data_IF_724374459109
#
_entry.id   IF_724374459109
#
_cell.length_a   1.000
_cell.length_b   1.000
_cell.length_c   1.000
_cell.angle_alpha   90.00
_cell.angle_beta   90.00
_cell.angle_gamma   90.00
#
_symmetry.space_group_name_H-M   'P 1'
#
loop_
_entity.id
_entity.type
_entity.pdbx_description
1 polymer ?
#
# COMPACT_ATOMS: atom_id res chain seq x y z
N UNK A 1 29.75 -2.40 -5.74
CA UNK A 1 29.04 -2.66 -4.59
C UNK A 1 29.88 -1.77 -3.79
N UNK A 2 29.37 -1.45 -2.98
CA UNK A 2 29.65 -0.43 -1.42
C UNK A 2 29.22 -1.30 -0.18
N UNK A 3 30.28 -1.22 0.80
CA UNK A 3 30.98 -2.30 1.11
C UNK A 3 29.42 -2.20 2.66
N UNK A 4 29.14 -3.45 3.08
CA UNK A 4 28.14 -3.41 4.38
C UNK A 4 28.67 -3.33 5.49
N UNK A 5 28.52 -2.22 6.39
CA UNK A 5 29.09 -2.04 7.45
C UNK A 5 27.72 -1.55 8.48
N UNK A 6 28.22 -2.07 9.93
CA UNK A 6 27.19 -2.21 11.04
C UNK A 6 26.67 -3.08 11.22
N UNK A 7 26.42 -4.18 11.57
CA UNK A 7 25.73 -5.36 12.24
C UNK A 7 23.95 -4.94 12.39
N UNK A 8 23.27 -5.28 11.16
CA UNK A 8 22.07 -5.99 11.02
C UNK A 8 21.78 -6.91 12.36
N UNK A 9 21.58 -6.17 12.85
CA UNK A 9 21.06 -7.13 14.21
C UNK A 9 19.35 -6.51 14.43
N UNK A 10 18.83 -7.22 14.49
CA UNK A 10 17.20 -6.54 14.33
C UNK A 10 16.96 -5.83 16.31
N UNK A 11 16.53 -4.47 15.86
CA UNK A 11 16.04 -3.94 16.71
C UNK A 11 15.75 -4.78 17.90
N UNK A 12 15.65 -4.49 19.04
CA UNK A 12 15.75 -4.86 20.63
C UNK A 12 14.54 -4.31 21.62
N UNK A 13 13.60 -4.63 21.98
CA UNK A 13 13.12 -3.78 23.02
C UNK A 13 13.14 -4.64 24.30
N UNK A 14 12.96 -4.10 25.85
CA UNK A 14 12.95 -4.69 26.76
C UNK A 14 12.37 -3.89 27.61
N UNK A 15 12.16 -4.71 28.34
CA UNK A 15 11.01 -4.88 29.54
C UNK A 15 11.19 -5.26 31.22
N UNK A 16 10.81 -4.76 32.59
CA UNK A 16 10.86 -5.22 33.39
C UNK A 16 9.63 -6.65 33.83
N UNK A 17 9.83 -7.88 33.85
CA UNK A 17 8.75 -8.51 34.28
C UNK A 17 8.37 -8.56 35.55
N UNK A 18 6.99 -9.16 36.05
CA UNK A 18 6.00 -9.05 37.30
C UNK A 18 7.23 -9.53 38.14
N UNK A 19 8.35 -10.59 38.30
CA UNK A 19 9.40 -10.51 39.30
C UNK A 19 10.34 -9.54 39.15
N UNK A 20 10.52 -8.61 38.57
CA UNK A 20 11.57 -7.99 38.76
C UNK A 20 12.91 -7.72 38.02
N UNK A 21 12.87 -8.84 37.04
CA UNK A 21 14.03 -9.59 36.42
C UNK A 21 13.72 -8.62 34.81
N UNK A 22 14.61 -8.19 34.23
CA UNK A 22 15.18 -7.52 33.11
C UNK A 22 14.73 -8.86 31.96
N UNK A 23 13.82 -8.36 31.35
CA UNK A 23 13.66 -9.20 29.40
C UNK A 23 13.87 -8.47 28.60
N UNK A 24 14.14 -9.21 27.27
CA UNK A 24 14.51 -8.32 25.71
C UNK A 24 13.98 -9.39 25.08
N UNK A 25 13.06 -9.07 23.68
CA UNK A 25 13.20 -9.60 22.82
C UNK A 25 13.23 -8.96 21.10
N UNK A 26 13.63 -9.27 20.13
CA UNK A 26 13.18 -8.80 18.73
C UNK A 26 11.81 -8.08 18.66
N UNK A 27 12.18 -6.82 18.15
CA UNK A 27 11.35 -5.90 17.82
C UNK A 27 10.94 -6.03 16.44
N UNK A 28 10.07 -6.30 16.42
CA UNK A 28 9.31 -6.30 14.61
C UNK A 28 8.06 -4.83 14.20
N UNK A 29 8.92 -4.27 13.38
CA UNK A 29 7.87 -3.54 12.48
C UNK A 29 8.35 -3.52 11.21
N UNK A 30 7.57 -4.27 10.12
CA UNK A 30 7.13 -4.02 8.55
C UNK A 30 7.18 -2.46 8.24
N UNK A 31 6.79 -1.42 8.91
CA UNK A 31 6.40 -0.08 8.80
C UNK A 31 8.04 0.86 8.72
N UNK A 32 8.74 0.30 9.39
CA UNK A 32 10.17 0.49 10.01
C UNK A 32 9.62 1.25 11.19
N UNK A 33 8.62 1.48 12.18
CA UNK A 33 8.52 2.24 12.86
C UNK A 33 9.65 1.86 13.97
N UNK A 34 10.12 2.51 14.96
CA UNK A 34 10.94 2.65 15.55
C UNK A 34 10.59 1.72 17.24
N UNK A 35 11.65 0.85 17.59
CA UNK A 35 11.00 0.42 18.68
C UNK A 35 10.54 1.16 19.69
N UNK A 36 9.53 1.55 20.61
CA UNK A 36 9.13 2.05 21.66
C UNK A 36 10.53 2.08 23.11
N UNK A 37 11.07 3.13 23.50
CA UNK A 37 12.00 3.36 24.19
C UNK A 37 11.88 3.05 25.53
N UNK A 38 10.39 3.12 26.27
CA UNK A 38 9.78 2.63 27.16
C UNK A 38 8.08 1.45 26.91
N UNK A 39 8.66 0.22 27.95
CA UNK A 39 7.69 -0.65 27.86
C UNK A 39 7.48 -0.81 29.13
N UNK A 40 5.83 -0.97 29.29
CA UNK A 40 5.45 -1.66 30.33
C UNK A 40 4.29 -2.32 30.29
N UNK A 41 4.46 -3.16 31.50
CA UNK A 41 3.41 -5.05 31.34
C UNK A 41 1.74 -4.39 31.57
N UNK A 42 1.03 -4.85 30.79
CA UNK A 42 -0.58 -4.72 31.04
C UNK A 42 -0.92 -5.76 30.60
N UNK A 43 -2.36 -5.50 31.71
CA UNK A 43 -3.15 -6.92 31.46
C UNK A 43 -4.57 -6.28 31.59
N UNK A 44 -5.87 -7.08 32.07
CA UNK A 44 -7.25 -6.52 32.13
C UNK A 44 -7.43 -6.06 33.04
N UNK A 45 -6.84 -5.60 33.93
CA UNK A 45 -7.21 -4.22 35.33
C UNK A 45 -6.63 -3.31 34.42
N UNK A 46 -5.63 -2.75 33.45
CA UNK A 46 -5.46 -1.53 32.51
C UNK A 46 -6.76 -0.89 32.30
N UNK A 47 -7.39 0.14 32.73
CA UNK A 47 -8.40 1.31 32.01
C UNK A 47 -7.66 2.00 30.69
N UNK A 48 -8.84 2.01 30.10
CA UNK A 48 -8.49 2.46 28.25
C UNK A 48 -8.16 3.69 28.31
N UNK A 49 -8.60 4.76 29.69
CA UNK A 49 -7.94 5.63 29.90
C UNK A 49 -6.87 6.19 30.48
N UNK A 50 -6.27 5.17 31.06
CA UNK A 50 -4.97 4.79 31.88
C UNK A 50 -3.95 4.38 30.39
N UNK A 51 -4.37 3.72 29.55
CA UNK A 51 -3.59 2.74 28.48
C UNK A 51 -3.85 4.14 27.39
N UNK A 52 -4.38 4.92 27.04
CA UNK A 52 -4.70 6.21 25.97
C UNK A 52 -3.50 6.94 26.53
N UNK A 53 -3.34 7.09 28.27
CA UNK A 53 -2.44 8.28 28.50
C UNK A 53 -1.01 7.63 28.48
N UNK A 54 -0.81 6.55 28.72
CA UNK A 54 0.55 5.71 28.30
C UNK A 54 0.80 6.08 26.79
N UNK A 55 -0.30 5.69 25.81
CA UNK A 55 -0.02 5.78 24.50
C UNK A 55 0.42 6.98 23.79
N UNK A 56 -0.20 8.03 24.78
CA UNK A 56 -0.19 9.17 24.60
C UNK A 56 1.37 9.93 24.79
N UNK A 57 2.12 9.19 25.96
CA UNK A 57 3.55 8.94 26.15
C UNK A 57 4.30 8.67 25.46
N UNK A 58 4.21 7.43 24.59
CA UNK A 58 5.28 6.73 24.19
C UNK A 58 5.22 5.02 24.39
N UNK A 59 4.39 5.16 25.46
CA UNK A 59 5.03 4.00 26.12
C UNK A 59 4.25 2.73 25.45
N UNK A 60 5.34 1.67 25.06
CA UNK A 60 4.76 0.36 25.02
C UNK A 60 3.79 -0.31 25.80
N UNK A 61 2.96 -1.26 25.76
CA UNK A 61 2.42 -1.72 26.48
C UNK A 61 2.39 -3.43 26.05
N UNK A 62 3.34 -3.88 26.80
CA UNK A 62 3.38 -5.08 26.61
C UNK A 62 2.13 -5.87 27.23
N UNK A 63 1.66 -6.52 26.51
CA UNK A 63 -0.07 -6.88 26.63
C UNK A 63 0.00 -8.20 27.43
N UNK A 64 -0.66 -8.68 28.40
CA UNK A 64 -0.22 -10.07 29.31
C UNK A 64 -1.83 -10.53 29.90
N UNK A 65 -2.44 -9.83 29.47
CA UNK A 65 -4.17 -10.56 30.13
C UNK A 65 -4.63 -11.15 28.88
N UNK A 66 -6.45 -11.20 28.62
CA UNK A 66 -6.65 -12.28 27.79
C UNK A 66 -6.54 -11.26 26.18
N UNK A 67 -6.54 -12.07 25.41
CA UNK A 67 -6.35 -11.83 23.98
C UNK A 67 -7.80 -10.89 23.38
N UNK A 68 -8.90 -11.49 23.77
CA UNK A 68 -9.42 -10.83 23.03
C UNK A 68 -9.95 -9.17 23.71
N UNK A 69 -9.42 -8.90 25.36
CA UNK A 69 -9.51 -7.96 25.65
C UNK A 69 -8.40 -6.96 25.16
N UNK A 70 -7.06 -7.52 24.66
CA UNK A 70 -6.40 -6.59 24.21
C UNK A 70 -7.08 -6.01 22.73
N UNK A 71 -8.15 -6.79 21.91
CA UNK A 71 -8.51 -6.22 20.88
C UNK A 71 -9.62 -4.98 21.64
N UNK A 72 -10.44 -5.50 21.95
CA UNK A 72 -11.10 -4.43 22.88
C UNK A 72 -10.07 -3.17 23.02
N UNK A 73 -9.45 -3.26 23.67
CA UNK A 73 -8.58 -1.86 24.41
C UNK A 73 -7.92 -1.62 23.01
N UNK A 74 -7.76 -2.05 22.12
CA UNK A 74 -7.03 -1.81 20.76
C UNK A 74 -8.50 -0.82 20.37
N UNK A 75 -9.70 -1.50 20.04
CA UNK A 75 -10.67 -0.58 20.08
C UNK A 75 -10.63 0.67 20.76
N UNK A 76 -10.68 0.42 21.85
CA UNK A 76 -11.37 1.63 22.79
C UNK A 76 -10.21 2.84 22.99
N UNK A 77 -8.62 2.88 22.40
CA UNK A 77 -7.84 3.33 22.06
C UNK A 77 -7.96 4.10 21.00
N UNK A 78 -8.55 3.52 19.47
CA UNK A 78 -9.08 3.55 18.55
C UNK A 78 -10.22 5.11 18.50
N UNK A 79 -11.15 4.47 19.36
CA UNK A 79 -12.25 5.97 19.68
C UNK A 79 -11.54 7.07 20.11
N UNK A 80 -10.45 6.82 21.27
CA UNK A 80 -9.79 7.84 22.33
C UNK A 80 -9.08 8.62 21.24
N UNK A 81 -8.30 8.30 20.20
CA UNK A 81 -7.39 8.67 18.99
C UNK A 81 -8.48 9.85 18.20
N UNK A 82 -9.53 8.90 17.49
CA UNK A 82 -10.19 9.87 16.64
C UNK A 82 -11.28 10.92 17.50
N UNK A 83 -12.19 10.55 18.68
CA UNK A 83 -12.87 11.27 19.76
C UNK A 83 -11.83 12.51 20.54
N UNK A 84 -12.13 13.95 19.92
CA UNK A 84 -11.71 15.29 20.48
C UNK A 84 -12.73 15.80 20.74
N UNK A 85 -12.31 16.24 22.07
CA UNK A 85 -13.43 17.43 22.88
C UNK A 85 -14.26 18.36 21.99
N UNK A 86 -14.87 18.34 22.48
CA UNK A 86 -15.99 19.19 21.74
C UNK A 86 -15.62 20.91 21.11
N UNK A 87 -14.84 20.94 22.31
CA UNK A 87 -14.17 22.63 22.18
C UNK A 87 -12.81 22.36 21.12
N UNK A 88 -12.04 21.54 21.35
CA UNK A 88 -11.04 20.90 19.98
C UNK A 88 -11.26 20.95 18.60
N UNK A 89 -12.31 20.15 19.05
CA UNK A 89 -12.91 19.16 17.59
C UNK A 89 -13.80 20.56 16.41
N UNK A 90 -14.08 21.47 17.10
CA UNK A 90 -14.81 23.08 17.13
C UNK A 90 -13.46 23.62 16.18
N UNK A 91 -12.72 24.36 16.67
CA UNK A 91 -11.65 24.51 16.37
C UNK A 91 -10.54 23.94 15.53
N UNK A 92 -10.32 22.71 15.54
CA UNK A 92 -9.68 22.17 14.49
C UNK A 92 -10.75 21.70 13.08
N UNK A 93 -11.70 22.09 13.11
CA UNK A 93 -13.08 22.35 11.96
C UNK A 93 -12.48 23.33 11.29
N UNK A 94 -13.08 24.79 12.37
CA UNK A 94 -12.52 25.97 11.84
C UNK A 94 -11.10 26.49 11.17
N UNK A 95 -10.14 25.34 11.67
CA UNK A 95 -8.86 25.78 11.09
C UNK A 95 -8.88 24.89 9.91
N UNK A 96 -9.77 23.69 9.65
CA UNK A 96 -9.52 22.96 8.71
C UNK A 96 -10.51 23.61 7.33
N UNK A 97 -11.49 24.17 7.63
CA UNK A 97 -12.06 25.17 6.94
C UNK A 97 -11.25 26.14 6.06
N UNK A 98 -10.64 26.72 7.03
CA UNK A 98 -9.93 28.07 6.28
C UNK A 98 -8.30 27.49 5.85
N UNK A 99 -8.01 26.23 6.11
CA UNK A 99 -6.60 25.76 5.24
C UNK A 99 -7.01 25.49 3.90
N UNK A 100 -6.17 25.30 3.40
CA UNK A 100 -5.76 25.25 1.94
C UNK A 100 -5.69 23.69 1.43
N UNK A 101 -6.05 22.82 0.30
CA UNK A 101 -5.91 21.77 -0.23
C UNK A 101 -4.85 20.81 0.35
N UNK A 102 -4.13 21.36 0.23
CA UNK A 102 -2.54 21.18 0.72
C UNK A 102 -2.49 20.50 2.36
N UNK A 103 -2.95 22.10 2.89
CA UNK A 103 -2.88 21.76 4.12
C UNK A 103 -3.95 20.71 5.28
N UNK A 104 -4.88 21.07 4.52
CA UNK A 104 -5.94 19.96 4.61
C UNK A 104 -5.62 18.47 4.54
N UNK A 105 -4.64 18.05 3.48
CA UNK A 105 -4.03 16.72 3.16
C UNK A 105 -3.14 16.65 4.17
N UNK A 106 -2.03 17.81 4.78
CA UNK A 106 -1.13 17.57 5.53
C UNK A 106 -1.53 17.37 6.95
N UNK A 107 -2.67 18.59 7.15
CA UNK A 107 -3.11 18.01 8.67
C UNK A 107 -4.50 16.09 8.49
N UNK A 108 -4.47 16.01 7.38
CA UNK A 108 -5.14 14.53 7.75
C UNK A 108 -4.15 13.50 7.94
N UNK A 109 -2.87 14.26 7.18
CA UNK A 109 -1.77 12.83 7.25
C UNK A 109 -1.07 12.66 8.58
N UNK A 110 -1.23 13.90 9.55
CA UNK A 110 -0.38 14.12 10.67
C UNK A 110 -1.56 13.62 11.54
N UNK A 111 -2.74 13.91 11.61
CA UNK A 111 -3.70 12.78 12.75
C UNK A 111 -3.54 11.49 12.25
N UNK A 112 -3.55 10.56 10.89
CA UNK A 112 -3.32 9.10 10.57
C UNK A 112 -2.10 8.90 10.93
N UNK A 113 -0.90 9.55 11.25
CA UNK A 113 0.28 8.96 11.64
C UNK A 113 0.51 9.23 13.60
N UNK A 114 -0.12 10.30 13.86
CA UNK A 114 -0.61 10.22 15.40
C UNK A 114 -0.75 8.91 16.00
N UNK A 115 -2.37 8.60 15.41
CA UNK A 115 -3.28 7.67 15.13
C UNK A 115 -2.85 6.38 14.89
N UNK A 116 -1.81 6.46 13.89
CA UNK A 116 -1.07 5.10 13.92
C UNK A 116 0.11 4.27 15.32
N UNK A 117 0.76 5.70 15.56
CA UNK A 117 1.50 6.07 16.75
C UNK A 117 1.04 5.23 18.38
N UNK A 118 -0.36 6.25 18.30
CA UNK A 118 -1.46 5.78 19.63
C UNK A 118 -1.39 4.45 19.74
N UNK A 119 -2.21 3.71 18.71
CA UNK A 119 -2.79 2.03 18.25
C UNK A 119 -1.15 1.32 18.26
N UNK A 120 -0.10 1.41 17.80
CA UNK A 120 0.92 1.23 17.61
C UNK A 120 1.67 0.76 19.03
N UNK A 121 0.76 1.04 20.11
CA UNK A 121 1.93 0.98 21.36
C UNK A 121 1.42 -0.42 22.02
N UNK A 122 0.27 -0.90 21.46
CA UNK A 122 -0.09 -1.94 22.42
C UNK A 122 0.51 -3.50 21.86
N UNK A 123 1.17 -3.98 22.44
CA UNK A 123 2.28 -4.89 22.05
C UNK A 123 1.91 -6.59 22.53
N UNK A 124 2.03 -7.28 21.55
CA UNK A 124 1.73 -8.69 21.57
C UNK A 124 3.48 -9.05 21.28
N UNK A 125 3.61 -10.20 22.24
CA UNK A 125 4.88 -11.37 21.83
C UNK A 125 4.44 -12.20 21.35
N UNK A 126 5.30 -12.73 20.58
CA UNK A 126 5.41 -13.86 19.58
C UNK A 126 6.45 -14.98 19.95
N UNK A 127 5.94 -16.34 20.03
CA UNK A 127 6.91 -17.35 20.45
C UNK A 127 8.07 -17.69 19.41
N UNK A 128 9.17 -18.61 19.45
CA UNK A 128 9.89 -18.79 18.71
C UNK A 128 9.31 -18.93 17.12
N UNK A 129 8.09 -19.96 17.01
CA UNK A 129 7.51 -20.16 15.87
C UNK A 129 6.21 -19.73 15.75
N UNK A 130 6.70 -18.33 16.10
CA UNK A 130 5.20 -16.79 16.04
C UNK A 130 3.61 -17.00 16.96
N UNK A 131 3.91 -18.00 17.81
CA UNK A 131 2.44 -18.76 18.23
C UNK A 131 2.50 -17.44 19.30
N UNK A 132 1.17 -16.87 19.94
CA UNK A 132 0.89 -16.00 20.91
C UNK A 132 0.63 -16.95 22.58
N UNK A 133 1.81 -16.97 23.56
CA UNK A 133 1.01 -17.66 24.80
C UNK A 133 0.07 -16.49 25.04
N UNK A 134 -1.11 -16.35 24.40
CA UNK A 134 -2.11 -15.32 25.22
C UNK A 134 -3.42 -16.49 25.50
N UNK A 135 -4.42 -16.53 26.47
CA UNK A 135 -5.53 -16.57 26.42
C UNK A 135 -6.35 -16.30 25.62
N UNK A 136 -7.18 -17.57 25.09
CA UNK A 136 -7.83 -17.31 23.55
C UNK A 136 -7.55 -16.52 22.33
N UNK A 137 -5.81 -16.57 22.48
CA UNK A 137 -5.38 -16.30 21.16
C UNK A 137 -5.46 -16.77 20.32
N UNK A 138 -6.08 -16.72 19.15
CA UNK A 138 -6.03 -17.13 17.52
C UNK A 138 -4.42 -17.80 16.98
N UNK A 139 -4.60 -19.12 16.26
CA UNK A 139 -3.19 -19.26 15.73
C UNK A 139 -3.28 -18.32 14.84
N UNK A 140 -2.30 -17.78 14.45
CA UNK A 140 -2.17 -16.93 13.52
C UNK A 140 -0.78 -17.37 12.46
N UNK A 141 -0.36 -17.99 12.64
CA UNK A 141 1.46 -18.34 12.24
C UNK A 141 0.98 -18.83 10.89
N UNK A 142 0.18 -19.20 10.31
CA UNK A 142 0.10 -19.01 8.79
C UNK A 142 0.07 -17.82 8.36
N UNK A 143 -0.71 -16.65 8.43
CA UNK A 143 -0.66 -15.39 7.70
C UNK A 143 0.43 -15.14 8.43
N UNK A 144 1.01 -14.48 9.57
CA UNK A 144 2.28 -14.34 9.97
C UNK A 144 3.19 -14.64 8.94
N UNK A 145 3.41 -16.36 8.63
CA UNK A 145 4.54 -16.73 8.12
C UNK A 145 4.18 -16.39 6.58
N UNK A 146 3.42 -16.00 5.88
CA UNK A 146 3.17 -15.33 4.75
C UNK A 146 3.44 -14.58 4.27
N UNK A 147 3.34 -13.61 5.62
CA UNK A 147 3.57 -11.51 5.65
C UNK A 147 5.19 -11.75 5.36
N UNK A 148 5.93 -12.30 6.53
CA UNK A 148 7.01 -11.81 7.12
C UNK A 148 8.08 -13.31 7.09
N UNK A 149 7.53 -14.58 6.11
CA UNK A 149 8.24 -15.55 5.90
C UNK A 149 8.62 -16.37 6.80
N UNK A 150 9.47 -17.49 6.83
CA UNK A 150 9.69 -18.27 8.26
C UNK A 150 10.24 -17.96 9.39
N UNK A 151 9.91 -18.10 10.88
CA UNK A 151 9.99 -17.92 12.00
C UNK A 151 11.49 -18.21 12.33
N UNK A 152 12.10 -16.70 12.86
CA UNK A 152 13.38 -16.75 13.25
C UNK A 152 14.00 -17.83 14.14
N UNK A 153 13.06 -18.12 14.69
CA UNK A 153 13.44 -19.22 16.13
C UNK A 153 13.63 -18.06 17.52
N UNK A 154 13.25 -17.42 17.23
CA UNK A 154 13.80 -16.07 18.33
C UNK A 154 12.45 -15.69 19.12
N UNK A 155 12.06 -15.17 20.12
CA UNK A 155 10.80 -14.77 20.74
C UNK A 155 10.75 -13.13 20.06
N UNK A 156 9.73 -12.37 19.43
CA UNK A 156 9.44 -11.41 18.31
C UNK A 156 8.52 -10.61 19.29
N UNK A 157 8.25 -9.34 19.68
CA UNK A 157 7.53 -8.26 19.57
C UNK A 157 6.78 -7.13 19.14
N UNK A 158 5.79 -7.13 18.36
CA UNK A 158 5.08 -6.32 17.49
C UNK A 158 4.14 -5.84 17.65
N UNK A 159 3.19 -4.96 17.24
CA UNK A 159 2.15 -4.21 18.06
C UNK A 159 0.87 -5.46 17.31
N UNK A 160 -0.09 -5.36 17.96
CA UNK A 160 -1.37 -5.94 17.56
C UNK A 160 -2.00 -5.39 16.61
N UNK A 161 -1.85 -3.99 16.49
CA UNK A 161 -2.23 -3.31 14.91
C UNK A 161 -1.65 -3.74 13.72
N UNK A 162 -0.46 -4.33 13.96
CA UNK A 162 0.22 -5.04 12.55
C UNK A 162 0.07 -6.06 12.77
N UNK A 163 -0.32 -7.07 13.33
CA UNK A 163 -0.70 -8.45 13.11
C UNK A 163 -1.98 -8.56 12.78
N UNK A 164 -3.30 -7.82 13.03
CA UNK A 164 -4.18 -7.70 12.43
C UNK A 164 -4.44 -7.03 11.12
N UNK A 165 -3.42 -6.37 10.82
CA UNK A 165 -2.78 -5.94 9.48
C UNK A 165 -2.57 -7.14 8.34
N UNK A 166 -1.67 -7.96 9.16
CA UNK A 166 -1.44 -9.41 8.99
C UNK A 166 -2.27 -10.41 8.20
N UNK A 167 -3.73 -10.77 9.38
CA UNK A 167 -4.78 -11.62 8.94
C UNK A 167 -5.50 -10.94 7.96
N UNK A 168 -5.81 -9.42 8.19
CA UNK A 168 -7.03 -8.95 6.87
C UNK A 168 -6.32 -8.98 5.94
N UNK A 169 -5.16 -9.11 5.90
CA UNK A 169 -4.64 -9.32 4.47
C UNK A 169 -3.97 -11.01 4.13
N UNK A 170 -4.36 -11.85 4.80
CA UNK A 170 -4.36 -13.49 4.74
C UNK A 170 -5.71 -13.73 4.70
N UNK A 171 -6.52 -12.97 4.94
CA UNK A 171 -7.96 -13.56 4.14
C UNK A 171 -7.73 -13.42 2.35
N UNK A 172 -7.56 -11.93 2.48
CA UNK A 172 -7.98 -11.17 0.91
C UNK A 172 -7.02 -12.29 0.11
N UNK A 173 -5.55 -12.77 0.84
CA UNK A 173 -5.05 -13.95 -0.29
C UNK A 173 -5.80 -15.07 -0.36
N UNK A 174 -6.38 -15.65 0.64
CA UNK A 174 -6.86 -16.62 0.54
C UNK A 174 -8.32 -16.58 -0.26
N UNK A 175 -9.23 -15.67 -0.10
CA UNK A 175 -10.52 -15.48 -0.78
C UNK A 175 -10.35 -15.38 -2.16
N UNK A 176 -9.34 -14.20 -2.67
CA UNK A 176 -9.23 -13.12 -3.99
C UNK A 176 -9.69 -12.45 -3.79
N UNK A 177 -9.76 -11.74 -4.79
CA UNK A 177 -10.58 -10.16 -5.37
C UNK A 177 -11.02 -10.83 -6.52
N UNK A 178 -12.65 -10.74 -7.01
CA UNK A 178 -12.92 -10.99 -7.96
C UNK A 178 -12.59 -10.03 -9.12
N UNK A 179 -12.11 -9.98 -10.41
CA UNK A 179 -11.91 -9.68 -11.19
C UNK A 179 -12.78 -9.91 -12.68
N UNK A 180 -14.12 -9.02 -12.93
CA UNK A 180 -14.84 -10.12 -14.46
C UNK A 180 -14.25 -9.56 -15.42
N UNK A 181 -13.42 -8.92 -15.42
CA UNK A 181 -12.59 -8.99 -16.94
C UNK A 181 -11.53 -9.86 -17.05
N UNK A 182 -11.14 -10.51 -16.39
CA UNK A 182 -10.20 -11.74 -16.40
C UNK A 182 -11.12 -12.82 -16.95
N UNK A 183 -12.24 -12.86 -16.97
CA UNK A 183 -12.92 -13.92 -17.47
C UNK A 183 -14.11 -14.79 -16.34
N UNK A 184 -14.58 -15.88 -16.65
CA UNK A 184 -15.48 -16.59 -15.97
C UNK A 184 -14.98 -17.10 -14.34
N UNK A 185 -15.83 -16.79 -13.36
CA UNK A 185 -15.49 -17.29 -12.14
C UNK A 185 -15.95 -18.94 -12.06
N UNK A 186 -14.85 -19.56 -10.94
CA UNK A 186 -14.59 -18.87 -9.70
C UNK A 186 -12.47 -18.50 -10.50
N UNK A 187 -12.31 -18.54 -11.25
CA UNK A 187 -10.97 -18.56 -12.31
C UNK A 187 -10.81 -17.32 -12.62
N UNK A 188 -11.23 -16.08 -12.39
CA UNK A 188 -11.05 -14.69 -12.64
C UNK A 188 -10.75 -13.53 -11.11
N UNK A 189 -9.77 -14.36 -10.58
CA UNK A 189 -9.89 -13.86 -9.28
C UNK A 189 -7.80 -13.69 -9.25
N UNK A 190 -7.53 -12.38 -8.26
CA UNK A 190 -6.70 -12.22 -7.81
C UNK A 190 -6.42 -12.17 -6.57
N UNK A 191 -5.39 -12.84 -6.02
CA UNK A 191 -4.85 -13.12 -4.77
C UNK A 191 -3.85 -12.27 -4.45
N UNK A 192 -4.15 -10.69 -3.40
CA UNK A 192 -2.90 -9.72 -3.11
C UNK A 192 -2.29 -10.10 -2.19
N UNK A 193 -1.02 -10.39 -2.05
CA UNK A 193 -0.09 -11.13 -0.76
C UNK A 193 0.03 -9.70 0.24
N UNK A 194 0.42 -9.49 1.51
CA UNK A 194 0.53 -8.28 2.58
C UNK A 194 1.57 -7.31 1.73
N UNK A 195 1.40 -5.98 1.86
CA UNK A 195 2.14 -5.13 1.03
C UNK A 195 1.90 -5.08 -0.29
N UNK A 196 0.79 -5.78 -0.96
CA UNK A 196 0.76 -5.39 -2.31
C UNK A 196 -0.47 -4.79 -2.35
N UNK A 197 -0.70 -3.41 -3.26
CA UNK A 197 -2.29 -3.24 -3.43
C UNK A 197 -2.91 -4.30 -4.12
N UNK A 198 -4.12 -3.64 -2.85
CA UNK A 198 -5.27 -4.40 -3.97
C UNK A 198 -5.99 -4.31 -4.72
N UNK A 199 -6.34 -4.98 -6.54
CA UNK A 199 -7.00 -4.02 -7.29
C UNK A 199 -8.39 -3.93 -6.73
N UNK A 200 -8.92 -3.37 -5.41
CA UNK A 200 -10.38 -3.77 -5.17
C UNK A 200 -10.90 -2.26 -5.49
N UNK A 201 -10.69 -1.36 -5.91
CA UNK A 201 -10.99 -0.12 -6.80
C UNK A 201 -10.55 -0.30 -8.24
N UNK A 202 -11.50 -1.33 -8.98
CA UNK A 202 -11.65 -2.14 -10.35
C UNK A 202 -11.68 -0.88 -11.26
N UNK A 203 -12.22 0.46 -11.57
CA UNK A 203 -12.56 0.99 -12.49
C UNK A 203 -11.71 1.24 -13.66
N UNK A 204 -10.23 1.65 -12.86
CA UNK A 204 -9.24 1.57 -13.83
C UNK A 204 -9.38 0.67 -14.78
N UNK A 205 -9.58 -0.23 -14.48
CA UNK A 205 -9.45 -1.83 -15.32
C UNK A 205 -10.66 -1.85 -16.54
N UNK A 206 -11.50 -0.91 -16.64
CA UNK A 206 -12.50 -1.01 -17.27
C UNK A 206 -11.93 0.16 -18.36
N UNK A 207 -11.44 1.17 -17.91
CA UNK A 207 -10.25 2.78 -18.85
C UNK A 207 -9.65 1.61 -19.76
N UNK A 208 -8.83 0.33 -19.40
CA UNK A 208 -7.80 -0.41 -19.94
C UNK A 208 -9.03 -1.18 -21.04
N UNK A 209 -9.88 -2.00 -19.83
CA UNK A 209 -10.56 -2.79 -21.18
C UNK A 209 -11.02 -2.04 -22.42
N UNK A 210 -11.43 -0.54 -22.51
CA UNK A 210 -12.73 -0.69 -23.33
C UNK A 210 -11.88 0.58 -24.05
N UNK A 211 -10.33 0.88 -23.78
CA UNK A 211 -9.38 1.85 -24.77
C UNK A 211 -9.19 0.43 -25.99
N UNK A 212 -9.24 0.87 -27.29
CA UNK A 212 -8.83 0.42 -28.58
C UNK A 212 -7.54 -0.21 -28.52
N UNK A 213 -7.04 -1.52 -28.49
CA UNK A 213 -5.43 -1.79 -28.56
C UNK A 213 -5.00 -1.19 -29.82
N UNK A 214 -3.65 -1.03 -29.85
CA UNK A 214 -2.94 -0.38 -31.02
C UNK A 214 -2.39 -1.67 -32.12
N UNK A 215 -2.84 -1.36 -33.68
CA UNK A 215 -2.79 -2.08 -34.62
C UNK A 215 -1.98 -3.10 -34.19
N UNK A 216 -0.62 -3.21 -33.83
CA UNK A 216 0.38 -4.40 -33.27
C UNK A 216 -0.27 -4.66 -32.24
N UNK A 217 -0.41 -5.59 -31.98
CA UNK A 217 -0.64 -6.59 -30.46
C UNK A 217 0.31 -7.77 -30.34
N UNK A 218 1.15 -7.46 -30.51
CA UNK A 218 2.40 -8.57 -30.29
C UNK A 218 2.79 -8.67 -29.00
N UNK A 219 3.03 -7.43 -28.59
CA UNK A 219 3.85 -7.42 -27.34
C UNK A 219 3.41 -6.12 -26.48
N UNK A 220 3.25 -6.04 -25.52
CA UNK A 220 3.08 -5.33 -24.08
C UNK A 220 3.72 -5.51 -22.82
N UNK A 221 4.34 -4.04 -23.12
CA UNK A 221 5.20 -3.76 -21.42
C UNK A 221 4.00 -3.50 -20.54
N UNK A 222 4.43 -3.83 -19.29
CA UNK A 222 3.70 -4.00 -17.96
C UNK A 222 4.32 -2.85 -16.83
N UNK A 223 4.64 -2.25 -16.48
CA UNK A 223 5.81 -1.65 -15.82
C UNK A 223 5.05 -1.08 -14.34
N UNK A 224 5.60 -2.05 -13.39
CA UNK A 224 5.34 -1.58 -11.72
C UNK A 224 3.86 -3.09 -11.74
N UNK A 225 4.14 -4.13 -12.27
CA UNK A 225 2.75 -5.09 -12.40
C UNK A 225 2.18 -4.95 -11.44
N UNK A 226 3.01 -4.78 -9.84
CA UNK A 226 1.88 -5.20 -8.53
C UNK A 226 1.50 -6.90 -8.55
N UNK A 227 0.70 -6.59 -8.75
CA UNK A 227 -0.24 -8.19 -8.48
C UNK A 227 -0.51 -8.61 -10.17
N UNK A 228 0.18 -8.40 -11.31
CA UNK A 228 -0.04 -8.93 -12.29
C UNK A 228 -1.60 -8.41 -13.31
N UNK A 229 -2.34 -8.08 -12.46
CA UNK A 229 -3.43 -7.56 -13.13
C UNK A 229 -3.69 -7.13 -13.95
N UNK A 230 -2.97 -6.26 -14.38
CA UNK A 230 -2.83 -5.10 -15.74
C UNK A 230 -2.25 -6.36 -16.74
N UNK A 231 -0.99 -7.02 -16.62
CA UNK A 231 -0.44 -7.75 -17.38
C UNK A 231 -1.26 -9.44 -17.99
N UNK A 232 -2.09 -9.40 -17.32
CA UNK A 232 -3.14 -10.50 -17.48
C UNK A 232 -4.43 -9.94 -18.15
N UNK A 233 -4.81 -8.78 -17.95
CA UNK A 233 -5.73 -8.49 -18.82
C UNK A 233 -5.97 -7.96 -20.36
N UNK A 234 -4.32 -7.46 -20.31
CA UNK A 234 -3.28 -7.48 -21.85
C UNK A 234 -3.82 -8.82 -22.20
N UNK A 235 -3.68 -9.40 -22.08
CA UNK A 235 -3.30 -10.97 -21.91
C UNK A 235 -4.91 -11.56 -22.75
N UNK A 236 -6.04 -11.00 -21.97
CA UNK A 236 -7.41 -11.51 -21.90
C UNK A 236 -7.79 -10.79 -23.30
N UNK A 237 -7.11 -9.46 -23.60
CA UNK A 237 -7.67 -8.55 -24.71
C UNK A 237 -7.02 -8.80 -25.54
N UNK A 238 -6.10 -10.19 -25.90
CA UNK A 238 -5.75 -10.14 -27.07
C UNK A 238 -4.09 -10.13 -27.40
N UNK A 239 -3.63 -9.67 -26.43
CA UNK A 239 -2.08 -8.74 -26.27
C UNK A 239 -1.50 -10.72 -26.55
N UNK A 240 -0.31 -10.86 -27.14
CA UNK A 240 0.26 -12.41 -27.39
C UNK A 240 1.72 -12.71 -26.59
N UNK A 241 1.62 -11.58 -26.09
CA UNK A 241 3.10 -11.54 -25.00
C UNK A 241 3.50 -9.95 -24.22
N UNK A 242 3.40 -10.33 -22.78
CA UNK A 242 3.56 -9.32 -21.79
C UNK A 242 4.84 -9.60 -21.35
N UNK A 243 5.74 -8.36 -21.32
CA UNK A 243 6.28 -8.34 -20.56
C UNK A 243 6.29 -7.69 -19.10
N UNK A 244 6.31 -8.26 -18.27
CA UNK A 244 6.28 -7.43 -16.73
C UNK A 244 7.43 -6.98 -16.07
N UNK A 245 7.12 -5.82 -15.48
CA UNK A 245 8.44 -5.44 -14.61
C UNK A 245 7.56 -5.38 -13.08
N UNK A 246 8.90 -5.52 -12.02
CA UNK A 246 8.39 -4.76 -10.79
C UNK A 246 10.01 -4.99 -9.98
N UNK A 247 10.17 -4.32 -9.05
CA UNK A 247 11.19 -4.43 -8.20
C UNK A 247 11.25 -5.06 -6.66
N UNK A 248 9.73 -5.01 -6.37
CA UNK A 248 9.24 -5.38 -5.10
C UNK A 248 9.35 -7.20 -5.08
N UNK A 249 10.40 -7.80 -4.34
CA UNK A 249 10.51 -8.58 -4.60
C UNK A 249 9.26 -9.25 -3.64
N UNK A 250 8.28 -8.74 -3.03
CA UNK A 250 7.10 -9.36 -2.50
C UNK A 250 5.90 -9.36 -3.71
N UNK A 251 5.79 -8.25 -4.62
CA UNK A 251 5.09 -8.22 -5.31
C UNK A 251 5.24 -8.84 -6.37
N UNK A 252 6.36 -8.76 -7.08
CA UNK A 252 6.91 -9.92 -7.77
C UNK A 252 6.57 -11.11 -7.59
N UNK A 253 6.66 -11.77 -6.80
CA UNK A 253 6.23 -13.46 -5.73
C UNK A 253 4.71 -13.41 -5.82
N UNK A 254 3.97 -11.98 -5.08
CA UNK A 254 2.50 -11.64 -5.72
C UNK A 254 1.76 -12.09 -7.61
N UNK A 255 2.54 -10.95 -7.86
CA UNK A 255 2.78 -11.14 -9.68
C UNK A 255 2.39 -12.73 -9.99
N UNK A 256 3.31 -13.21 -9.95
CA UNK A 256 3.84 -14.72 -10.23
C UNK A 256 3.29 -15.63 -10.04
N UNK A 257 2.41 -15.75 -8.25
CA UNK A 257 1.28 -16.74 -7.85
C UNK A 257 -0.01 -16.45 -8.88
N UNK A 258 -0.49 -15.06 -9.10
CA UNK A 258 -1.22 -15.05 -9.62
C UNK A 258 -1.27 -15.15 -11.31
N UNK A 259 -0.49 -14.93 -11.67
CA UNK A 259 0.04 -15.60 -13.10
C UNK A 259 0.28 -16.92 -13.58
N UNK A 260 0.23 -17.50 -12.47
CA UNK A 260 -0.03 -19.21 -12.68
C UNK A 260 -1.22 -19.31 -12.22
N UNK A 261 -1.96 -18.95 -11.24
CA UNK A 261 -3.31 -19.30 -10.91
C UNK A 261 -4.28 -19.05 -12.76
N UNK A 262 -3.60 -17.71 -13.32
CA UNK A 262 -4.54 -17.54 -13.87
C UNK A 262 -4.17 -18.08 -15.18
N UNK A 263 -2.86 -19.14 -15.37
CA UNK A 263 -2.13 -20.02 -16.63
C UNK A 263 -2.32 -18.80 -17.31
N UNK A 264 -1.48 -18.17 -17.18
CA UNK A 264 -0.72 -16.54 -18.49
C UNK A 264 0.81 -16.96 -18.25
N UNK A 265 1.34 -17.66 -17.50
CA UNK A 265 2.20 -18.09 -17.47
C UNK A 265 3.57 -18.17 -18.37
N UNK A 266 3.04 -18.45 -19.65
CA UNK A 266 3.06 -19.24 -20.80
C UNK A 266 3.31 -17.57 -22.11
N UNK A 267 2.55 -16.37 -21.29
CA UNK A 267 2.28 -15.39 -22.54
C UNK A 267 2.49 -13.87 -21.13
N UNK A 268 3.26 -14.10 -20.19
CA UNK A 268 3.50 -13.02 -19.35
C UNK A 268 5.29 -13.85 -18.86
N UNK A 269 6.03 -12.49 -19.15
CA UNK A 269 7.14 -12.91 -19.11
C UNK A 269 7.46 -11.90 -17.20
N UNK A 270 7.95 -12.40 -16.15
CA UNK A 270 8.08 -11.02 -14.94
C UNK A 270 9.73 -10.87 -15.22
N UNK A 271 9.73 -10.04 -15.09
CA UNK A 271 11.14 -9.43 -14.82
C UNK A 271 11.40 -8.59 -13.39
N UNK A 272 12.73 -8.73 -12.55
CA UNK A 272 12.70 -7.95 -11.86
C UNK A 272 13.85 -6.95 -12.24
N UNK A 273 13.17 -5.48 -12.41
CA UNK A 273 13.77 -4.48 -12.95
C UNK A 273 13.20 -3.29 -12.32
N UNK A 274 14.00 -1.92 -12.10
CA UNK A 274 13.61 -0.36 -12.10
C UNK A 274 12.77 -0.17 -12.87
N UNK A 275 11.58 -0.12 -13.53
CA UNK A 275 10.90 0.58 -14.62
C UNK A 275 10.85 -0.51 -15.70
N UNK A 276 11.58 -0.52 -16.42
CA UNK A 276 11.83 -1.02 -17.87
C UNK A 276 12.83 -1.84 -17.78
N UNK A 277 12.05 -3.33 -18.58
CA UNK A 277 13.03 -4.33 -19.40
C UNK A 277 13.82 -3.65 -20.48
N UNK A 278 15.04 -4.57 -20.94
CA UNK A 278 15.63 -4.41 -22.08
C UNK A 278 14.96 -4.43 -23.26
N UNK A 279 14.77 -3.62 -24.56
CA UNK A 279 13.45 -4.04 -25.21
C UNK A 279 12.76 -2.70 -25.95
N UNK A 280 12.03 -2.84 -26.70
CA UNK A 280 10.55 -2.31 -27.04
C UNK A 280 9.56 -2.76 -27.54
N UNK A 281 8.84 -2.22 -27.16
CA UNK A 281 6.96 -2.73 -27.24
C UNK A 281 6.22 -1.47 -27.85
N UNK A 282 4.90 -2.19 -28.85
CA UNK A 282 4.03 -1.31 -29.33
C UNK A 282 2.70 -0.60 -28.25
N UNK A 283 2.79 -1.50 -26.98
CA UNK A 283 2.15 -0.98 -26.18
C UNK A 283 2.67 -1.23 -24.96
N UNK A 284 2.92 0.28 -23.73
CA UNK A 284 3.64 0.09 -22.85
C UNK A 284 2.45 0.72 -21.59
N UNK A 285 2.38 0.12 -20.82
CA UNK A 285 1.35 0.44 -19.37
C UNK A 285 1.88 0.56 -18.19
N UNK A 286 0.99 1.48 -17.72
CA UNK A 286 1.26 1.77 -16.48
C UNK A 286 0.81 2.53 -15.77
N UNK A 287 0.54 1.99 -14.12
CA UNK A 287 -0.66 2.05 -13.05
C UNK A 287 0.44 2.84 -11.62
N UNK A 288 1.50 4.04 -11.77
CA UNK A 288 1.53 4.00 -11.02
C UNK A 288 1.06 4.68 -9.45
N UNK A 289 1.86 4.89 -8.86
CA UNK A 289 1.33 5.49 -7.08
C UNK A 289 0.99 7.15 -7.67
N UNK A 290 0.03 7.63 -7.19
CA UNK A 290 -0.71 8.58 -7.89
C UNK A 290 -0.19 10.19 -6.93
N UNK A 291 0.17 9.70 -5.72
CA UNK A 291 -0.02 11.06 -4.75
C UNK A 291 1.62 11.37 -4.33
N UNK A 292 1.93 12.92 -4.62
CA UNK A 292 3.50 12.85 -4.58
C UNK A 292 3.72 13.64 -2.89
N UNK A 293 4.04 12.15 -2.27
CA UNK A 293 4.28 12.37 -0.88
C UNK A 293 4.95 11.01 -0.34
N UNK A 294 5.49 11.32 0.66
CA UNK A 294 6.53 9.97 1.39
C UNK A 294 5.43 9.12 1.89
N UNK A 295 5.31 7.76 1.32
CA UNK A 295 4.65 6.47 2.27
C UNK A 295 5.56 6.33 3.49
N UNK A 296 4.10 6.19 4.23
CA UNK A 296 4.56 5.63 6.01
C UNK A 296 4.63 4.16 6.16
N UNK A 297 4.07 3.32 5.26
CA UNK A 297 4.60 1.88 5.16
C UNK A 297 4.53 1.58 4.12
N UNK A 298 5.30 0.23 3.93
CA UNK A 298 4.95 -0.71 2.94
C UNK A 298 3.91 -0.65 1.80
N UNK A 299 2.26 -1.01 2.41
CA UNK A 299 1.61 -0.88 1.64
C UNK A 299 1.34 0.51 1.13
N UNK A 300 1.55 1.61 1.42
CA UNK A 300 1.43 2.80 1.25
C UNK A 300 2.48 3.28 -0.14
N UNK A 301 3.38 2.64 -0.29
CA UNK A 301 3.86 3.08 -1.32
C UNK A 301 3.22 2.45 -2.68
N UNK A 302 2.18 1.65 -3.01
CA UNK A 302 1.38 2.08 -3.73
C UNK A 302 0.21 2.90 -4.38
N UNK A 303 0.31 3.97 -3.31
CA UNK A 303 -0.59 5.21 -3.27
C UNK A 303 0.24 6.36 -3.32
N UNK A 304 1.74 6.46 -2.78
CA UNK A 304 2.40 7.46 -2.61
C UNK A 304 3.57 7.12 -3.39
N UNK A 305 3.87 8.39 -3.78
CA UNK A 305 5.20 8.19 -5.22
C UNK A 305 6.33 9.85 -4.14
N UNK A 306 6.77 9.33 -3.36
CA UNK A 306 7.86 10.83 -3.24
C UNK A 306 8.46 11.28 -4.02
N UNK A 307 7.93 12.71 -4.69
CA UNK A 307 8.81 13.62 -5.57
C UNK A 307 8.07 13.28 -6.91
N UNK A 308 7.56 11.80 -7.27
CA UNK A 308 6.79 11.67 -8.41
C UNK A 308 8.20 10.68 -8.65
N UNK A 309 8.80 10.18 -8.13
CA UNK A 309 9.81 9.64 -9.03
C UNK A 309 9.58 8.22 -10.03
N UNK A 310 8.56 7.34 -9.14
CA UNK A 310 7.77 6.55 -10.15
C UNK A 310 7.70 6.81 -11.69
N UNK A 311 6.59 8.51 -11.91
CA UNK A 311 6.01 8.97 -12.81
C UNK A 311 6.83 9.14 -13.59
N UNK A 312 7.79 10.10 -13.09
CA UNK A 312 8.75 10.69 -13.71
C UNK A 312 10.03 10.30 -14.40
N UNK A 313 10.49 8.93 -13.71
CA UNK A 313 11.07 7.70 -14.14
C UNK A 313 10.18 7.12 -15.49
N UNK A 314 9.02 6.84 -15.25
CA UNK A 314 8.40 6.17 -16.40
C UNK A 314 8.10 7.14 -17.48
N UNK A 315 7.94 8.34 -17.48
CA UNK A 315 7.75 9.01 -18.52
C UNK A 315 9.39 9.60 -19.13
N UNK A 316 10.52 9.35 -18.66
CA UNK A 316 11.48 9.80 -19.10
C UNK A 316 11.89 8.77 -19.81
N UNK A 317 11.44 7.25 -19.67
CA UNK A 317 12.21 6.21 -20.41
C UNK A 317 11.24 5.55 -21.32
N UNK A 318 9.83 6.31 -21.59
CA UNK A 318 9.01 6.08 -22.88
C UNK A 318 9.66 5.99 -24.01
N UNK A 319 10.54 7.08 -24.85
CA UNK A 319 10.47 7.02 -25.86
C UNK A 319 11.69 5.76 -26.11
N UNK A 320 12.66 5.38 -25.22
CA UNK A 320 13.56 4.51 -25.55
C UNK A 320 13.18 3.29 -25.78
N UNK A 321 11.93 2.78 -25.21
CA UNK A 321 11.34 1.74 -25.25
C UNK A 321 10.00 1.58 -26.19
N UNK A 322 9.41 2.37 -26.66
CA UNK A 322 8.35 2.24 -27.74
C UNK A 322 9.10 1.86 -28.83
N UNK A 323 8.12 1.36 -29.42
CA UNK A 323 8.71 1.34 -30.81
C UNK A 323 8.16 2.28 -31.91
N UNK A 324 7.89 2.55 -33.07
CA UNK A 324 7.92 3.41 -34.16
C UNK A 324 6.70 3.47 -34.03
N UNK A 325 5.33 4.55 -33.86
CA UNK A 325 4.46 4.19 -33.65
C UNK A 325 3.63 3.83 -32.63
N UNK A 326 4.56 3.05 -31.29
CA UNK A 326 3.66 2.78 -30.53
C UNK A 326 3.26 3.91 -29.33
N UNK A 327 2.50 3.08 -28.71
CA UNK A 327 1.47 3.91 -27.82
C UNK A 327 2.01 3.59 -25.72
N UNK A 328 2.09 4.77 -25.14
CA UNK A 328 1.86 4.17 -23.79
C UNK A 328 0.57 4.53 -22.86
N UNK A 329 0.47 3.72 -22.30
CA UNK A 329 -0.54 3.89 -21.47
C UNK A 329 -0.34 4.19 -20.20
N UNK A 330 -0.88 5.60 -19.30
CA UNK A 330 -0.69 5.93 -18.16
C UNK A 330 -1.94 6.10 -17.27
N UNK A 331 -2.20 5.60 -16.66
CA UNK A 331 -3.25 5.55 -15.61
C UNK A 331 -2.82 6.41 -14.17
N UNK A 332 -3.77 7.52 -14.15
CA UNK A 332 -3.26 8.97 -13.28
C UNK A 332 -4.78 8.99 -12.24
N UNK A 333 -5.00 9.04 -11.33
CA UNK A 333 -5.90 9.72 -10.71
C UNK A 333 -5.61 11.47 -10.58
N UNK A 334 -6.02 12.37 -10.44
CA UNK A 334 -6.04 14.09 -10.62
C UNK A 334 -6.29 14.10 -9.20
N UNK A 335 -6.30 13.27 -8.24
CA UNK A 335 -6.56 13.62 -6.94
C UNK A 335 -5.62 14.51 -6.52
N UNK A 336 -3.86 14.43 -6.97
CA UNK A 336 -2.76 15.07 -6.56
C UNK A 336 -3.29 16.67 -6.99
N UNK A 337 -3.93 16.76 -8.04
CA UNK A 337 -4.44 18.42 -8.24
C UNK A 337 -5.25 19.23 -7.38
N UNK A 338 -6.23 17.98 -7.15
CA UNK A 338 -7.39 18.76 -5.96
C UNK A 338 -6.73 18.88 -4.56
N UNK A 339 -5.88 18.13 -4.20
CA UNK A 339 -4.95 18.12 -3.23
C UNK A 339 -3.67 19.37 -3.01
N UNK A 340 -3.50 19.96 -4.30
CA UNK A 340 -2.50 20.80 -4.43
C UNK A 340 -1.22 20.57 -4.23
N UNK A 341 -1.41 19.00 -4.36
CA UNK A 341 0.31 17.78 -4.19
C UNK A 341 1.07 18.53 -5.78
N UNK A 342 0.28 18.14 -7.33
CA UNK A 342 1.30 18.36 -8.38
C UNK A 342 -0.41 19.10 -9.16
N UNK A 343 -0.13 20.16 -10.45
CA UNK A 343 -0.54 20.49 -10.87
C UNK A 343 -0.85 20.26 -12.47
N UNK A 344 -2.06 19.91 -12.97
CA UNK A 344 -2.02 19.68 -14.64
C UNK A 344 -0.94 19.86 -15.09
N UNK A 345 -0.47 21.38 -15.12
CA UNK A 345 0.66 21.92 -16.05
C UNK A 345 1.99 21.06 -16.07
N UNK A 346 2.04 20.77 -14.64
CA UNK A 346 3.56 20.02 -14.27
C UNK A 346 3.64 18.38 -15.05
N UNK A 347 2.48 18.26 -14.36
CA UNK A 347 2.20 16.70 -15.57
C UNK A 347 2.48 16.98 -16.97
N UNK A 348 1.59 18.11 -17.43
CA UNK A 348 1.65 18.22 -19.14
C UNK A 348 3.10 18.44 -19.57
N UNK A 349 3.90 19.24 -18.87
CA UNK A 349 5.58 19.57 -18.62
C UNK A 349 6.66 18.37 -18.30
N UNK A 350 6.52 17.62 -17.76
CA UNK A 350 7.04 15.97 -17.76
C UNK A 350 6.56 15.25 -18.85
N UNK A 351 5.43 15.41 -19.32
CA UNK A 351 5.43 14.18 -20.85
C UNK A 351 5.98 14.99 -21.66
N UNK A 352 5.61 16.58 -22.12
CA UNK A 352 6.55 17.52 -22.92
C UNK A 352 8.25 17.05 -22.84
N UNK A 353 8.30 17.43 -21.76
CA UNK A 353 10.16 17.06 -21.53
C UNK A 353 10.59 16.43 -21.85
N UNK A 354 9.92 14.97 -21.93
CA UNK A 354 10.32 13.55 -21.75
C UNK A 354 10.17 13.32 -23.31
N UNK A 355 10.04 14.43 -24.02
CA UNK A 355 10.14 13.75 -25.47
C UNK A 355 8.64 12.96 -26.17
N UNK A 356 7.69 13.67 -25.42
CA UNK A 356 6.32 12.67 -25.54
C UNK A 356 5.19 14.01 -25.53
N UNK A 357 4.01 13.09 -26.39
CA UNK A 357 3.04 14.27 -26.88
C UNK A 357 1.66 13.13 -26.50
N UNK A 358 0.29 13.81 -26.26
CA UNK A 358 -0.53 13.12 -25.57
C UNK A 358 -1.61 12.83 -26.49
N UNK A 359 -1.63 11.66 -27.18
CA UNK A 359 -2.84 11.12 -28.43
C UNK A 359 -4.06 11.20 -27.50
N UNK A 360 -4.69 11.42 -26.57
CA UNK A 360 -5.70 11.37 -25.84
C UNK A 360 -6.09 11.04 -24.49
N UNK A 361 -7.02 11.21 -23.72
CA UNK A 361 -7.75 10.53 -22.55
C UNK A 361 -8.98 9.89 -22.45
N UNK A 362 -9.11 9.23 -21.35
CA UNK A 362 -10.14 8.45 -20.88
C UNK A 362 -10.76 8.93 -19.41
N UNK A 363 -11.61 9.00 -19.37
CA UNK A 363 -11.79 9.40 -17.77
C UNK A 363 -12.82 8.10 -17.21
N UNK A 364 -12.53 7.93 -15.79
CA UNK A 364 -13.92 7.34 -15.03
C UNK A 364 -13.46 7.95 -13.48
N UNK A 365 -15.47 7.95 -12.85
CA UNK A 365 -15.05 8.14 -11.45
C UNK A 365 -15.23 7.16 -10.68
N UNK A 366 -14.39 7.41 -9.75
CA UNK A 366 -14.56 6.08 -8.29
C UNK A 366 -15.60 5.86 -8.06
N UNK A 367 -16.32 4.72 -7.66
CA UNK A 367 -17.84 4.38 -7.48
C UNK A 367 -17.33 3.68 -5.72
N UNK A 368 -16.38 4.09 -5.17
CA UNK A 368 -16.46 3.41 -3.78
C UNK A 368 -16.55 4.11 -2.97
N UNK A 369 -17.17 3.75 -1.67
CA UNK A 369 -17.48 4.27 -0.51
C UNK A 369 -16.67 5.57 0.02
N UNK A 370 -15.22 5.18 0.01
CA UNK A 370 -14.31 6.60 0.58
C UNK A 370 -15.01 7.83 -0.55
N UNK A 371 -15.04 7.74 -1.33
CA UNK A 371 -15.70 9.21 -2.26
C UNK A 371 -16.81 9.60 -2.07
N UNK A 372 -17.92 8.69 -1.13
CA UNK A 372 -19.07 8.74 -1.21
C UNK A 372 -19.39 9.46 0.57
N UNK A 373 -17.98 9.29 1.34
CA UNK A 373 -18.37 9.86 2.52
C UNK A 373 -17.93 11.10 3.01
N UNK A 374 -19.09 11.72 3.23
CA UNK A 374 -19.29 13.29 3.58
C UNK A 374 -18.45 13.62 4.90
N UNK A 375 -17.90 12.58 5.65
CA UNK A 375 -17.17 12.96 7.30
C UNK A 375 -15.67 12.23 6.84
N UNK A 376 -15.26 12.53 5.52
CA UNK A 376 -13.84 12.26 5.59
C UNK A 376 -13.18 14.04 5.17
N UNK A 377 -12.15 13.90 5.57
CA UNK A 377 -11.43 15.39 5.76
C UNK A 377 -11.21 15.64 4.46
N UNK A 378 -11.03 15.23 4.02
CA UNK A 378 -10.89 15.06 2.22
C UNK A 378 -11.94 14.89 1.47
N UNK A 379 -12.70 14.78 1.78
CA UNK A 379 -13.88 14.61 0.86
C UNK A 379 -14.21 14.85 -0.51
N UNK A 380 -13.97 17.03 -0.40
CA UNK A 380 -14.56 17.41 -1.43
C UNK A 380 -13.66 17.15 -2.44
N UNK A 381 -11.89 16.98 -2.11
CA UNK A 381 -11.27 16.54 -3.67
C UNK A 381 -11.62 15.20 -3.85
N UNK A 382 -11.99 14.22 -2.80
CA UNK A 382 -12.09 12.58 -3.47
C UNK A 382 -13.17 12.64 -3.99
N UNK A 383 -14.39 13.61 -3.81
CA UNK A 383 -15.81 13.58 -4.70
C UNK A 383 -15.68 14.23 -6.22
N UNK A 384 -14.60 14.75 -6.13
CA UNK A 384 -13.69 15.40 -7.37
C UNK A 384 -13.44 14.51 -8.38
N UNK A 385 -12.37 13.70 -7.49
CA UNK A 385 -11.44 13.08 -8.12
C UNK A 385 -12.11 11.80 -9.36
N UNK A 386 -11.05 11.94 -10.51
CA UNK A 386 -11.28 11.49 -11.47
C UNK A 386 -10.02 10.24 -11.95
N UNK A 387 -10.14 9.05 -12.01
CA UNK A 387 -9.09 8.32 -12.57
C UNK A 387 -9.44 8.71 -14.42
N UNK A 388 -8.06 8.93 -14.80
CA UNK A 388 -7.85 9.15 -16.33
C UNK A 388 -6.29 7.93 -17.02
N UNK A 389 -6.84 7.22 -17.92
CA UNK A 389 -6.03 6.85 -18.98
C UNK A 389 -5.69 7.95 -20.36
N UNK A 390 -4.58 8.02 -19.87
CA UNK A 390 -3.88 8.85 -20.90
C UNK A 390 -3.12 7.92 -22.07
N UNK A 391 -3.35 7.96 -23.12
CA UNK A 391 -2.32 7.83 -24.09
C UNK A 391 -0.99 9.21 -24.48
N UNK A 392 0.01 8.44 -24.70
CA UNK A 392 1.30 9.20 -24.99
C UNK A 392 2.03 8.28 -26.18
N UNK A 393 2.40 8.96 -27.16
CA UNK A 393 2.99 8.63 -28.04
C UNK A 393 4.53 9.36 -27.85
N UNK A 394 5.57 8.89 -28.29
CA UNK A 394 7.01 10.16 -28.95
C UNK A 394 6.58 11.10 -29.99
N UNK A 395 6.85 12.24 -29.29
CA UNK A 395 7.06 13.49 -30.14
C UNK A 395 7.64 13.30 -31.79
N UNK A 396 7.11 13.25 -32.77
CA UNK A 396 7.67 13.51 -33.90
C UNK A 396 9.24 14.63 -34.14
#
# INVERSE_FOLDING_TARGET
MTPASASDAAPTIAWTTSKGVAASASWHSEAGVSAPRRVELANDTLSADSAYRLACAGTGMLWRGDFQNARQLLQALARRADNKPAKAAARAAEKAAAASPLDRFNLHRQAQSQRARTLGTLLIALEPDYSIALRRAPDWRVAITEAWGAPTGEPTVVSLRELLGVVGAHEWRKTGVEIPLLGEAPGNRIHPHYGVFSPIRGEYLDLVAQQPLPGDTSLAFDIGTGTGVLAALLVRRGIKRVVATENAPRAQACAKDNLQRLGLTKQVELHSADLFAPGRAPLIVCNPPWLPARPASPLEHAIYDEGSQMLRGFLAGLTDHLTPGGEAWLLLSDLAEHLGLRSREELLGWIAAAGLRVLGRSDVRPHHAKAQDASDALYAARSAEVTSLWRLAAAE
#
